data_IF_239363573495
#
_entry.id   IF_239363573495
#
_cell.length_a   1.000
_cell.length_b   1.000
_cell.length_c   1.000
_cell.angle_alpha   90.00
_cell.angle_beta   90.00
_cell.angle_gamma   90.00
#
_symmetry.space_group_name_H-M   'P 1'
#
loop_
_entity.id
_entity.type
_entity.pdbx_description
1 polymer ?
#
# COMPACT_ATOMS: atom_id res chain seq x y z
N UNK A 1 4.62 -1.12 12.01
CA UNK A 1 4.05 -0.21 10.95
C UNK A 1 4.57 -0.95 9.54
N UNK A 2 3.64 -1.02 8.38
CA UNK A 2 3.51 -1.39 7.08
C UNK A 2 3.49 -0.31 6.21
N UNK A 3 4.27 -0.24 5.15
CA UNK A 3 4.35 1.31 3.93
C UNK A 3 4.12 0.24 3.17
N UNK A 4 3.41 0.86 2.03
CA UNK A 4 3.15 0.38 0.35
C UNK A 4 3.45 1.63 -0.34
N UNK A 5 4.20 1.60 -1.30
CA UNK A 5 4.26 2.40 -2.25
C UNK A 5 3.64 1.62 -3.76
N UNK A 6 2.98 2.83 -4.62
CA UNK A 6 2.66 2.51 -5.71
C UNK A 6 3.52 3.16 -6.77
N UNK A 7 3.55 2.39 -8.24
CA UNK A 7 4.52 3.46 -9.22
C UNK A 7 3.57 3.08 -10.34
N UNK A 8 3.34 3.55 -11.60
CA UNK A 8 2.73 3.09 -12.99
C UNK A 8 4.12 2.97 -13.63
N UNK A 9 4.79 2.43 -13.74
CA UNK A 9 6.35 2.02 -14.07
C UNK A 9 6.43 2.48 -15.57
N UNK A 10 6.99 2.09 -16.60
CA UNK A 10 7.41 2.93 -18.05
C UNK A 10 5.86 3.45 -19.47
N UNK A 11 5.27 2.93 -18.60
CA UNK A 11 3.50 2.98 -19.41
C UNK A 11 3.00 3.78 -19.47
N UNK A 12 3.62 5.07 -19.15
CA UNK A 12 2.69 6.18 -19.24
C UNK A 12 2.72 6.60 -20.70
N UNK A 13 1.36 6.59 -21.30
CA UNK A 13 0.80 7.27 -22.45
C UNK A 13 0.74 8.66 -22.50
N UNK A 14 1.14 9.60 -23.69
CA UNK A 14 1.63 10.36 -24.25
C UNK A 14 0.18 11.51 -23.85
N UNK A 15 -1.07 11.12 -23.77
CA UNK A 15 -2.31 11.44 -23.94
C UNK A 15 -3.29 12.10 -22.71
N UNK A 16 -3.00 10.98 -21.74
CA UNK A 16 -3.99 11.05 -20.43
C UNK A 16 -3.05 10.79 -19.47
N UNK A 17 -2.09 11.18 -18.65
CA UNK A 17 -1.27 10.58 -17.49
C UNK A 17 -2.44 10.43 -16.31
N UNK A 18 -3.31 11.81 -16.06
CA UNK A 18 -4.40 11.61 -15.00
C UNK A 18 -5.31 10.01 -15.01
N UNK A 19 -5.63 10.01 -16.12
CA UNK A 19 -6.45 8.42 -16.39
C UNK A 19 -5.43 7.50 -16.11
N UNK A 20 -4.23 7.20 -16.59
CA UNK A 20 -3.48 6.25 -16.53
C UNK A 20 -3.21 6.06 -14.63
N UNK A 21 -3.07 7.54 -14.33
CA UNK A 21 -2.81 7.07 -12.61
C UNK A 21 -4.02 6.48 -12.06
N UNK A 22 -5.09 7.29 -12.23
CA UNK A 22 -6.23 6.80 -11.63
C UNK A 22 -6.60 4.97 -12.01
N UNK A 23 -6.51 4.72 -12.97
CA UNK A 23 -5.98 3.51 -13.74
C UNK A 23 -5.59 2.81 -12.51
N UNK A 24 -4.08 3.08 -12.66
CA UNK A 24 -3.03 2.38 -12.15
C UNK A 24 -3.61 2.42 -10.24
N UNK A 25 -3.92 2.68 -9.91
CA UNK A 25 -4.30 3.68 -8.43
C UNK A 25 -5.44 2.89 -8.08
N UNK A 26 -6.13 2.45 -8.95
CA UNK A 26 -7.43 1.56 -8.59
C UNK A 26 -7.18 -0.20 -8.76
N UNK A 27 -6.22 -0.56 -9.81
CA UNK A 27 -5.92 -1.26 -9.86
C UNK A 27 -4.74 -1.85 -8.41
N UNK A 28 -4.30 -0.94 -7.79
CA UNK A 28 -3.04 -0.62 -6.81
C UNK A 28 -4.01 -1.05 -5.50
N UNK A 29 -5.22 -0.61 -5.12
CA UNK A 29 -6.47 -0.68 -4.46
C UNK A 29 -6.70 -2.00 -4.12
N UNK A 30 -7.26 -2.77 -4.94
CA UNK A 30 -7.39 -4.25 -5.36
C UNK A 30 -6.23 -5.01 -4.78
N UNK A 31 -5.26 -4.91 -5.18
CA UNK A 31 -4.13 -5.60 -5.53
C UNK A 31 -3.62 -5.21 -3.42
N UNK A 32 -3.41 -4.27 -3.10
CA UNK A 32 -3.25 -4.21 -1.88
C UNK A 32 -4.34 -5.09 -0.67
N UNK A 33 -5.32 -4.66 -0.69
CA UNK A 33 -6.48 -5.21 -0.15
C UNK A 33 -6.24 -7.12 -0.44
N UNK A 34 -5.83 -7.51 -1.67
CA UNK A 34 -5.87 -8.93 -1.91
C UNK A 34 -4.14 -9.22 -0.67
N UNK A 35 -3.53 -8.86 -0.89
CA UNK A 35 -2.17 -8.87 -0.56
C UNK A 35 -1.83 -9.04 0.81
N UNK A 36 -2.60 -7.83 1.54
CA UNK A 36 -3.49 -7.77 3.29
C UNK A 36 -3.51 -8.96 3.72
N UNK A 37 -4.56 -9.58 2.82
CA UNK A 37 -4.65 -11.03 3.19
C UNK A 37 -4.23 -12.36 3.36
N UNK A 38 -3.61 -12.47 1.84
CA UNK A 38 -2.84 -13.63 1.67
C UNK A 38 -1.55 -13.69 2.23
N UNK A 39 -1.14 -12.32 2.97
CA UNK A 39 0.16 -12.08 4.29
C UNK A 39 0.24 -12.32 5.39
N UNK A 40 -1.36 -12.03 5.81
CA UNK A 40 -1.62 -11.92 7.17
C UNK A 40 -1.10 -10.18 7.85
N UNK A 41 -1.36 -9.26 7.22
CA UNK A 41 -0.35 -8.31 7.59
C UNK A 41 -1.18 -7.33 8.06
N UNK A 42 -0.91 -7.07 9.89
CA UNK A 42 -1.94 -6.27 10.44
C UNK A 42 -1.38 -5.40 11.19
N UNK A 43 -2.26 -4.40 12.07
CA UNK A 43 -1.59 -3.06 12.12
C UNK A 43 -2.01 -1.86 11.89
N UNK A 44 -0.85 -0.81 11.48
CA UNK A 44 -1.37 0.20 11.42
C UNK A 44 -0.32 0.47 9.52
N UNK A 45 -0.91 0.46 8.67
CA UNK A 45 -0.33 0.19 7.45
C UNK A 45 -0.85 1.48 6.64
N UNK A 46 0.33 2.31 5.99
CA UNK A 46 0.30 3.48 4.95
C UNK A 46 0.08 3.44 3.58
N UNK A 47 -0.75 3.60 2.76
CA UNK A 47 -0.49 3.54 1.55
C UNK A 47 -0.06 4.99 0.57
N UNK A 48 1.14 5.07 -0.06
CA UNK A 48 1.43 6.29 -0.83
C UNK A 48 0.61 5.54 -2.10
N UNK A 49 -0.43 6.33 -2.68
CA UNK A 49 -0.57 6.45 -4.09
C UNK A 49 -0.11 7.39 -4.65
N UNK A 50 0.13 7.05 -6.12
CA UNK A 50 0.18 7.98 -6.72
C UNK A 50 -0.25 9.90 -6.80
N UNK A 51 0.15 10.64 -6.74
CA UNK A 51 -0.54 11.86 -6.65
C UNK A 51 -1.90 11.92 -8.00
N UNK A 52 -3.14 12.36 -7.54
CA UNK A 52 -4.30 12.85 -8.45
C UNK A 52 -4.52 14.01 -8.30
N UNK A 53 -4.53 15.03 -9.22
CA UNK A 53 -5.09 15.97 -9.20
C UNK A 53 -6.29 16.12 -8.62
N UNK A 54 -7.48 15.31 -9.15
CA UNK A 54 -8.91 15.40 -8.83
C UNK A 54 -9.41 14.46 -7.51
N UNK A 55 -9.73 15.70 -6.69
CA UNK A 55 -10.73 14.87 -5.54
C UNK A 55 -11.49 13.89 -6.03
N UNK A 56 -12.43 13.63 -6.95
CA UNK A 56 -13.19 12.15 -7.35
C UNK A 56 -12.52 11.52 -7.45
N UNK A 57 -10.81 10.99 -7.76
CA UNK A 57 -9.95 10.75 -8.39
C UNK A 57 -9.36 9.37 -7.06
N UNK A 58 -9.23 10.55 -6.08
CA UNK A 58 -9.06 10.08 -4.71
C UNK A 58 -9.57 9.29 -3.67
N UNK A 59 -11.19 9.88 -4.49
CA UNK A 59 -12.27 9.09 -3.42
C UNK A 59 -12.71 7.90 -3.98
N UNK A 60 -12.33 7.83 -5.65
CA UNK A 60 -13.21 6.78 -5.89
C UNK A 60 -11.79 5.57 -5.92
N UNK A 61 -10.36 5.74 -5.45
CA UNK A 61 -9.61 4.79 -5.08
C UNK A 61 -9.94 4.30 -3.74
N UNK A 62 -10.17 5.46 -2.56
CA UNK A 62 -10.58 5.06 -1.56
C UNK A 62 -11.57 4.08 -1.19
N UNK A 63 -12.83 4.35 -2.16
CA UNK A 63 -14.02 3.51 -1.80
C UNK A 63 -13.73 2.02 -2.74
N UNK A 64 -13.00 2.12 -3.76
CA UNK A 64 -12.44 0.49 -4.23
C UNK A 64 -11.33 0.07 -3.17
N UNK A 65 -10.61 0.46 -2.51
CA UNK A 65 -9.95 -0.03 -1.51
C UNK A 65 -10.89 -0.37 -0.12
N UNK A 66 -11.98 0.29 0.34
CA UNK A 66 -13.05 0.07 0.85
C UNK A 66 -13.62 -1.68 0.69
N UNK A 67 -14.29 -1.18 -0.66
CA UNK A 67 -14.83 -2.57 -0.73
C UNK A 67 -14.33 -3.52 -1.51
N UNK A 68 -12.66 -3.42 -1.75
CA UNK A 68 -11.57 -4.72 -1.81
C UNK A 68 -11.62 -5.14 -0.39
N UNK A 69 -11.25 -4.38 0.76
CA UNK A 69 -11.15 -4.70 2.19
C UNK A 69 -12.50 -5.44 3.04
N UNK A 70 -13.54 -5.30 1.90
CA UNK A 70 -14.67 -5.71 2.66
C UNK A 70 -14.94 -7.10 2.45
N UNK A 71 -14.53 -7.54 1.39
CA UNK A 71 -14.11 -9.26 1.62
C UNK A 71 -12.95 -9.80 2.42
N UNK A 72 -12.22 -9.07 3.76
CA UNK A 72 -11.75 -9.34 4.51
C UNK A 72 -12.16 -9.81 6.02
N UNK A 73 -12.52 -10.83 6.43
CA UNK A 73 -12.80 -11.15 7.43
C UNK A 73 -12.39 -10.73 8.95
N UNK A 74 -11.26 -10.14 8.76
CA UNK A 74 -10.26 -9.58 9.80
C UNK A 74 -11.11 -7.71 9.91
N UNK A 75 -11.33 -7.46 10.98
CA UNK A 75 -11.88 -6.15 11.43
C UNK A 75 -10.60 -4.86 10.96
N UNK A 76 -10.99 -4.35 10.05
CA UNK A 76 -10.37 -3.29 9.27
C UNK A 76 -11.08 -1.89 9.30
N UNK A 77 -10.43 -0.82 9.37
CA UNK A 77 -10.80 0.47 8.92
C UNK A 77 -10.23 0.67 7.93
N UNK A 78 -10.22 1.59 6.70
CA UNK A 78 -9.77 2.40 5.60
C UNK A 78 -10.00 4.06 6.16
N UNK A 79 -9.20 4.88 5.86
CA UNK A 79 -9.79 6.75 6.17
C UNK A 79 -9.88 6.93 4.88
N UNK A 80 -10.05 8.42 4.70
CA UNK A 80 -9.41 9.50 3.62
C UNK A 80 -8.12 9.36 3.36
N UNK A 81 -7.88 9.69 2.10
CA UNK A 81 -6.62 10.08 2.00
C UNK A 81 -6.31 11.39 2.97
N UNK A 82 -5.33 11.69 3.67
CA UNK A 82 -5.24 12.98 4.17
C UNK A 82 -4.17 13.82 3.35
N UNK A 83 -4.30 15.11 3.63
CA UNK A 83 -3.50 16.16 3.00
C UNK A 83 -2.34 15.79 2.49
N UNK A 84 -1.39 14.67 3.33
CA UNK A 84 -0.09 14.33 2.72
C UNK A 84 -0.16 13.59 1.27
N UNK A 85 -0.97 13.01 0.93
CA UNK A 85 -1.69 12.12 0.08
C UNK A 85 -1.73 11.28 0.20
N UNK A 86 -1.22 10.45 1.45
CA UNK A 86 -1.13 9.19 2.25
C UNK A 86 -2.56 8.72 2.23
N UNK A 87 -2.84 7.56 2.55
CA UNK A 87 -3.90 6.75 3.09
C UNK A 87 -3.38 5.85 4.16
N UNK A 88 -4.71 5.67 5.26
CA UNK A 88 -4.06 5.20 6.40
C UNK A 88 -5.13 3.89 6.48
N UNK A 89 -4.80 3.13 6.47
CA UNK A 89 -5.68 1.80 7.17
C UNK A 89 -5.00 0.95 8.11
N UNK A 90 -6.17 0.59 9.24
CA UNK A 90 -5.88 -0.15 10.46
C UNK A 90 -6.74 -1.51 10.47
N UNK A 91 -5.88 -2.51 10.67
CA UNK A 91 -5.76 -4.01 10.54
C UNK A 91 -5.76 -4.87 11.50
N UNK A 92 -6.57 -5.14 11.96
CA UNK A 92 -6.61 -6.12 13.61
C UNK A 92 -5.51 -7.22 13.35
N UNK A 93 -4.35 -7.35 13.69
CA UNK A 93 -3.87 -8.18 14.00
C UNK A 93 -4.34 -9.47 14.73
N UNK A 94 -4.06 -10.59 13.71
CA UNK A 94 -4.93 -11.83 13.99
C UNK A 94 -3.63 -13.19 14.52
N UNK A 95 -2.50 -13.14 13.71
CA UNK A 95 -1.18 -14.01 13.84
C UNK A 95 -0.34 -12.95 13.53
N UNK A 96 0.93 -13.80 13.47
CA UNK A 96 2.38 -13.25 13.34
C UNK A 96 2.36 -12.85 11.66
N UNK A 97 1.54 -13.74 10.93
CA UNK A 97 1.40 -13.18 9.81
C UNK A 97 2.84 -14.05 9.06
N UNK A 98 3.02 -13.64 7.24
CA UNK A 98 3.62 -14.66 6.71
C UNK A 98 5.24 -14.37 6.94
N UNK A 99 5.28 -12.69 7.20
CA UNK A 99 6.55 -12.53 7.40
C UNK A 99 7.37 -13.04 8.34
N UNK A 100 6.57 -12.33 9.77
CA UNK A 100 6.78 -12.91 11.02
C UNK A 100 7.30 -14.51 11.46
N UNK A 101 6.28 -15.13 10.58
CA UNK A 101 6.55 -16.33 10.88
C UNK A 101 7.76 -17.45 9.95
N UNK A 102 8.12 -16.50 8.92
CA UNK A 102 9.00 -17.60 7.83
C UNK A 102 10.63 -16.28 7.27
N UNK A 103 10.77 -15.26 8.13
CA UNK A 103 11.99 -14.69 8.30
C UNK A 103 12.33 -14.33 9.55
N UNK A 104 13.42 -14.56 9.21
CA UNK A 104 14.57 -13.64 10.28
C UNK A 104 15.15 -12.29 9.76
N UNK A 105 15.71 -11.84 11.07
CA UNK A 105 16.35 -10.67 10.86
C UNK A 105 17.68 -10.69 10.14
N UNK A 106 18.12 -10.21 8.95
CA UNK A 106 19.16 -9.88 8.24
C UNK A 106 20.64 -9.58 9.33
N UNK A 107 21.32 -10.76 9.00
CA UNK A 107 22.60 -10.40 10.11
C UNK A 107 23.61 -9.23 9.48
N UNK A 108 23.36 -9.06 8.22
CA UNK A 108 24.07 -7.80 7.47
C UNK A 108 24.18 -6.55 7.83
N UNK A 109 22.73 -6.24 7.97
CA UNK A 109 22.35 -5.13 7.93
C UNK A 109 21.56 -4.81 8.98
N UNK A 110 21.12 -6.05 9.84
CA UNK A 110 20.21 -6.11 11.31
C UNK A 110 18.84 -5.10 10.83
N UNK A 111 18.27 -5.96 10.02
CA UNK A 111 17.04 -5.36 9.66
C UNK A 111 16.71 -3.89 8.89
N UNK A 112 17.94 -3.16 8.85
CA UNK A 112 17.75 -1.65 8.29
C UNK A 112 17.86 -1.54 6.97
N UNK A 113 18.07 -2.62 6.21
CA UNK A 113 17.79 -2.53 4.46
C UNK A 113 18.60 -2.20 3.68
N UNK A 114 19.88 -1.59 4.70
CA UNK A 114 20.95 -0.41 3.84
C UNK A 114 22.38 -0.99 4.15
N UNK A 115 23.46 -1.37 3.61
CA UNK A 115 24.77 -1.42 4.20
C UNK A 115 25.62 -0.09 3.42
N UNK A 116 26.22 0.52 4.82
CA UNK A 116 27.05 1.74 4.94
C UNK A 116 28.66 1.20 3.79
N UNK A 117 28.48 1.81 3.25
CA UNK A 117 30.03 1.90 1.72
C UNK A 117 31.05 2.93 2.44
N UNK A 118 32.25 3.23 2.49
CA UNK A 118 33.10 4.12 3.06
C UNK A 118 33.59 4.59 1.70
N UNK A 119 32.86 4.03 0.52
CA UNK A 119 33.34 4.79 -0.69
C UNK A 119 32.33 5.37 -1.57
N UNK A 120 32.29 6.27 -2.10
CA UNK A 120 30.98 6.86 -2.83
C UNK A 120 30.84 6.39 -4.21
#
# INVERSE_FOLDING_TARGET
>A
MTVIDVNTGKHVGKANLEETVTKTNLEAAEEVARQLRLRDIGGIIIIDFIDMLLEKNRDKVTNTLKQAMAQDKTRSQVFEIGPLGLLEVTRKRVSAGLLESFSETCPTCEGRGIVLTYKP
#
